data_IF_275361015533
#
_entry.id   IF_275361015533
#
_cell.length_a   1.000
_cell.length_b   1.000
_cell.length_c   1.000
_cell.angle_alpha   90.00
_cell.angle_beta   90.00
_cell.angle_gamma   90.00
#
_symmetry.space_group_name_H-M   'P 1'
#
loop_
_entity.id
_entity.type
_entity.pdbx_description
1 polymer ?
#
# COMPACT_ATOMS: atom_id res chain seq x y z
N UNK A 1 19.93 44.72 -27.98
CA UNK A 1 18.77 45.19 -26.48
C UNK A 1 18.15 43.91 -26.52
N UNK A 2 17.96 42.59 -25.69
CA UNK A 2 17.72 41.84 -24.62
C UNK A 2 16.45 41.77 -24.66
N UNK A 3 15.76 40.65 -24.77
CA UNK A 3 15.48 39.25 -23.90
C UNK A 3 14.25 39.06 -23.61
N UNK A 4 13.79 38.00 -23.62
CA UNK A 4 12.42 37.64 -22.98
C UNK A 4 11.03 37.66 -23.95
N UNK A 5 10.55 36.36 -23.77
CA UNK A 5 10.60 35.26 -23.10
C UNK A 5 9.39 35.39 -22.33
N UNK A 6 8.54 34.83 -22.99
CA UNK A 6 7.23 33.82 -22.29
C UNK A 6 6.71 32.88 -22.78
N UNK A 7 7.23 31.69 -22.00
CA UNK A 7 6.93 30.36 -21.90
C UNK A 7 5.89 30.31 -21.87
N UNK A 8 5.01 29.49 -22.65
CA UNK A 8 3.51 29.68 -22.64
C UNK A 8 3.52 28.25 -21.97
N UNK A 9 3.89 28.36 -20.65
CA UNK A 9 3.23 27.13 -19.85
C UNK A 9 2.14 26.76 -19.61
N UNK A 10 1.72 25.54 -21.34
CA UNK A 10 0.78 25.13 -21.88
C UNK A 10 0.82 23.82 -20.28
N UNK A 11 -0.33 24.21 -19.16
CA UNK A 11 -0.63 23.52 -18.38
C UNK A 11 -1.10 21.84 -18.84
N UNK A 12 -0.29 21.09 -18.97
CA UNK A 12 -0.89 19.64 -19.13
C UNK A 12 -1.58 19.23 -17.77
N UNK A 13 -2.62 19.61 -17.45
CA UNK A 13 -3.53 19.27 -16.32
C UNK A 13 -5.11 18.84 -16.70
N UNK A 14 -4.77 18.66 -18.05
CA UNK A 14 -6.77 17.99 -18.50
C UNK A 14 -6.46 17.07 -19.64
N UNK A 15 -5.48 16.14 -18.83
CA UNK A 15 -5.99 14.60 -19.36
C UNK A 15 -6.13 13.55 -18.16
N UNK A 16 -7.12 13.75 -17.60
CA UNK A 16 -7.81 12.59 -16.48
C UNK A 16 -9.17 13.06 -16.19
N UNK A 17 -10.04 12.83 -17.69
CA UNK A 17 -11.42 12.82 -17.29
C UNK A 17 -11.67 11.73 -17.29
N UNK A 18 -11.95 11.19 -15.98
CA UNK A 18 -12.68 9.83 -15.55
C UNK A 18 -13.32 9.76 -14.51
N UNK A 19 -12.46 10.15 -13.13
CA UNK A 19 -13.01 9.69 -11.50
C UNK A 19 -13.25 11.10 -11.42
N UNK A 20 -14.46 11.12 -11.11
CA UNK A 20 -15.23 12.34 -10.36
C UNK A 20 -14.04 12.71 -9.07
N UNK A 21 -13.98 13.71 -8.56
CA UNK A 21 -13.35 14.06 -7.41
C UNK A 21 -13.80 13.08 -5.70
N UNK A 22 -15.26 12.56 -6.17
CA UNK A 22 -15.79 12.01 -5.02
C UNK A 22 -14.92 10.74 -5.01
N UNK A 23 -14.74 9.80 -5.93
CA UNK A 23 -14.63 8.79 -6.44
C UNK A 23 -12.66 8.24 -6.03
N UNK A 24 -11.98 9.86 -6.41
CA UNK A 24 -10.59 9.43 -5.77
C UNK A 24 -10.57 9.68 -4.45
N UNK A 25 -11.88 10.43 -3.49
CA UNK A 25 -11.48 10.63 -1.84
C UNK A 25 -12.18 9.42 -1.53
N UNK A 26 -12.81 8.48 -2.06
CA UNK A 26 -13.24 7.44 -1.60
C UNK A 26 -12.60 6.33 -2.20
N UNK A 27 -11.39 6.25 -2.77
CA UNK A 27 -10.55 5.25 -3.16
C UNK A 27 -9.32 5.55 -1.93
N UNK A 28 -8.58 6.64 -1.79
CA UNK A 28 -8.20 7.24 -0.66
C UNK A 28 -8.55 6.64 0.41
N UNK A 29 -9.93 7.02 0.81
CA UNK A 29 -9.82 6.21 2.63
C UNK A 29 -10.30 5.10 2.74
N UNK A 30 -10.66 4.40 1.94
CA UNK A 30 -10.65 2.65 1.71
C UNK A 30 -9.28 2.18 1.61
N UNK A 31 -8.41 2.71 0.50
CA UNK A 31 -6.54 2.48 1.12
C UNK A 31 -6.48 2.63 2.42
N UNK A 32 -7.01 3.92 2.88
CA UNK A 32 -6.05 4.32 4.29
C UNK A 32 -7.14 3.33 5.56
N UNK A 33 -8.43 2.74 5.36
CA UNK A 33 -8.51 1.92 5.99
C UNK A 33 -8.11 0.51 6.21
N UNK A 34 -7.52 0.28 4.33
CA UNK A 34 -6.96 -0.98 4.62
C UNK A 34 -5.44 -1.48 5.25
N UNK A 35 -5.24 -0.01 5.20
CA UNK A 35 -3.37 -0.09 5.75
C UNK A 35 -3.36 -0.08 7.57
N UNK A 36 -4.75 0.51 7.80
CA UNK A 36 -4.94 0.40 9.16
C UNK A 36 -5.36 -0.87 9.32
N UNK A 37 -6.17 -1.43 8.93
CA UNK A 37 -6.67 -2.66 9.21
C UNK A 37 -5.39 -3.88 8.68
N UNK A 38 -4.67 -3.76 7.96
CA UNK A 38 -3.25 -4.48 8.26
C UNK A 38 -2.40 -4.21 9.20
N UNK A 39 -2.10 -2.94 9.69
CA UNK A 39 -1.21 -2.81 10.97
C UNK A 39 -1.58 -3.31 11.83
N UNK A 40 -2.93 -3.04 11.94
CA UNK A 40 -3.74 -3.86 13.46
C UNK A 40 -3.18 -5.38 13.60
N UNK A 41 -3.76 -6.32 12.39
CA UNK A 41 -3.13 -7.62 11.90
C UNK A 41 -2.04 -7.73 12.50
N UNK A 42 -1.23 -7.09 11.57
CA UNK A 42 0.36 -7.08 12.08
C UNK A 42 0.83 -7.17 13.44
N UNK A 43 0.52 -6.29 13.91
CA UNK A 43 0.63 -6.18 15.49
C UNK A 43 -0.02 -6.94 16.32
N UNK A 44 -1.16 -7.20 16.23
CA UNK A 44 -1.69 -8.40 16.83
C UNK A 44 -0.88 -10.04 16.73
N UNK A 45 -0.07 -10.17 15.41
CA UNK A 45 0.29 -11.37 14.91
C UNK A 45 1.65 -11.24 15.59
N UNK A 46 2.56 -10.12 15.86
CA UNK A 46 3.70 -9.39 16.23
C UNK A 46 3.73 -9.62 17.93
N UNK A 47 2.38 -9.51 18.69
CA UNK A 47 2.44 -9.50 20.23
C UNK A 47 1.97 -11.22 20.10
N UNK A 48 2.09 -11.76 19.19
CA UNK A 48 1.27 -13.43 19.60
C UNK A 48 2.64 -14.41 19.00
N UNK A 49 3.65 -13.53 18.39
CA UNK A 49 4.53 -14.58 17.28
C UNK A 49 5.77 -14.51 18.00
N UNK A 50 7.17 -15.04 18.38
CA UNK A 50 8.25 -15.50 18.35
C UNK A 50 8.95 -16.27 16.93
N UNK A 51 10.23 -15.72 17.30
CA UNK A 51 11.08 -16.56 16.34
C UNK A 51 10.70 -15.74 14.56
N UNK A 52 10.71 -16.88 13.71
CA UNK A 52 11.00 -16.16 12.62
C UNK A 52 9.47 -15.64 11.94
N UNK A 53 8.33 -16.12 13.07
CA UNK A 53 7.03 -15.80 12.13
C UNK A 53 6.93 -14.17 12.82
N UNK A 54 7.49 -13.80 14.01
CA UNK A 54 7.68 -12.27 14.25
C UNK A 54 8.37 -11.48 13.83
N UNK A 55 9.51 -12.53 12.96
CA UNK A 55 10.28 -11.30 11.91
C UNK A 55 9.71 -11.05 10.35
N UNK A 56 8.75 -12.00 10.22
CA UNK A 56 7.78 -12.01 9.37
C UNK A 56 7.23 -10.73 9.31
N UNK A 57 6.38 -10.60 10.25
CA UNK A 57 5.44 -9.94 10.39
C UNK A 57 5.98 -8.25 11.01
N UNK A 58 6.99 -8.25 11.14
CA UNK A 58 7.47 -6.62 11.59
C UNK A 58 7.99 -6.36 9.90
N UNK A 59 8.91 -7.43 9.35
CA UNK A 59 8.89 -7.20 7.68
C UNK A 59 7.61 -6.74 7.45
N UNK A 60 6.34 -7.10 7.34
CA UNK A 60 5.06 -7.36 6.72
C UNK A 60 4.89 -5.83 7.13
N UNK A 61 4.97 -5.61 8.76
CA UNK A 61 4.81 -4.07 8.92
C UNK A 61 5.50 -2.90 8.02
N UNK A 62 6.74 -3.09 7.98
CA UNK A 62 7.18 -2.10 7.44
C UNK A 62 7.32 -1.95 5.41
N UNK A 63 6.43 -3.23 4.75
CA UNK A 63 6.18 -2.88 3.79
C UNK A 63 4.94 -2.39 4.02
N UNK A 64 3.74 -2.59 4.76
CA UNK A 64 2.45 -1.48 5.28
C UNK A 64 2.89 -0.26 5.09
N UNK A 65 3.87 0.15 6.14
CA UNK A 65 3.76 1.41 6.33
C UNK A 65 4.74 2.27 4.80
N UNK A 66 5.41 1.46 4.49
CA UNK A 66 6.22 1.90 2.93
C UNK A 66 4.97 2.09 1.89
N UNK A 67 4.33 1.16 2.10
CA UNK A 67 2.88 1.29 0.98
C UNK A 67 1.92 2.53 1.47
N UNK A 68 1.45 2.64 3.14
CA UNK A 68 1.01 4.03 3.44
C UNK A 68 1.62 5.47 2.78
N UNK A 69 3.09 5.33 3.03
CA UNK A 69 4.07 6.81 2.34
C UNK A 69 3.98 6.54 1.09
N UNK A 70 3.82 5.48 0.50
CA UNK A 70 3.55 5.90 -1.58
C UNK A 70 2.20 6.09 -1.66
N UNK A 71 1.43 5.36 -0.97
CA UNK A 71 -0.13 5.82 -1.52
C UNK A 71 -0.75 7.59 -0.83
N UNK A 72 0.46 8.21 0.26
CA UNK A 72 0.05 9.59 0.26
C UNK A 72 0.95 10.38 -0.70
N UNK A 73 2.52 10.21 -0.92
CA UNK A 73 2.85 10.62 -2.06
C UNK A 73 2.23 10.46 -3.33
N UNK A 74 1.92 9.32 -3.55
CA UNK A 74 0.66 9.54 -5.03
C UNK A 74 -0.38 10.19 -5.02
N UNK A 75 -1.53 9.94 -3.59
CA UNK A 75 -2.10 11.15 -3.22
C UNK A 75 -2.28 12.61 -3.74
N UNK A 76 -1.21 13.18 -3.33
CA UNK A 76 -0.46 14.37 -3.25
C UNK A 76 -0.23 14.61 -4.38
N UNK A 77 0.45 14.02 -5.32
CA UNK A 77 1.25 13.94 -6.73
C UNK A 77 1.19 12.93 -7.43
N UNK A 78 0.63 12.76 -8.55
CA UNK A 78 0.28 11.14 -9.26
C UNK A 78 0.91 10.92 -10.39
N UNK A 79 2.35 11.40 -9.79
CA UNK A 79 3.55 10.77 -10.98
C UNK A 79 3.89 9.85 -11.46
N UNK A 80 4.91 9.56 -12.30
CA UNK A 80 4.99 8.21 -12.59
C UNK A 80 6.52 7.85 -11.63
N UNK A 81 6.68 8.31 -10.99
CA UNK A 81 7.37 8.32 -9.30
C UNK A 81 6.59 7.33 -8.88
N UNK A 82 5.78 8.52 -8.62
CA UNK A 82 4.84 7.94 -7.12
C UNK A 82 4.11 6.51 -7.54
N UNK A 83 3.70 6.68 -8.60
CA UNK A 83 3.60 5.16 -9.28
C UNK A 83 4.21 4.15 -9.10
N UNK A 84 5.60 4.53 -9.46
CA UNK A 84 6.87 3.52 -9.13
C UNK A 84 6.74 3.13 -7.83
N UNK A 85 6.66 4.11 -6.80
CA UNK A 85 6.76 3.86 -5.26
C UNK A 85 5.49 2.91 -4.80
N UNK A 86 4.44 3.02 -5.25
CA UNK A 86 3.49 2.56 -4.77
C UNK A 86 3.59 0.90 -5.66
N UNK A 87 3.45 1.15 -6.98
CA UNK A 87 4.12 -0.88 -7.19
C UNK A 87 5.02 -1.42 -6.80
N UNK A 88 6.69 -0.90 -5.97
CA UNK A 88 7.33 -1.65 -5.58
C UNK A 88 6.55 -1.56 -3.93
N UNK A 89 5.88 -1.23 -3.53
CA UNK A 89 5.74 -1.04 -1.64
C UNK A 89 4.02 -2.37 -2.66
N UNK A 90 3.82 -2.42 -3.36
CA UNK A 90 2.38 -3.77 -3.60
C UNK A 90 3.61 -4.99 -4.02
N UNK A 91 4.93 -4.52 -4.45
CA UNK A 91 5.70 -6.30 -4.36
C UNK A 91 6.43 -6.25 -2.98
N UNK A 92 6.67 -5.76 -1.95
CA UNK A 92 7.29 -6.05 -1.42
C UNK A 92 5.89 -6.53 -0.77
N UNK A 93 4.69 -5.93 -0.52
CA UNK A 93 4.00 -6.46 0.17
C UNK A 93 3.10 -8.05 -0.57
N UNK A 94 3.56 -8.25 -1.40
CA UNK A 94 3.15 -9.53 -2.31
C UNK A 94 4.56 -10.88 -1.29
N UNK A 95 5.62 -10.27 -1.40
CA UNK A 95 6.54 -11.19 -0.59
C UNK A 95 6.32 -11.34 0.58
N UNK A 96 6.28 -10.89 1.48
CA UNK A 96 5.56 -10.55 3.07
C UNK A 96 4.50 -11.74 2.52
N UNK A 97 3.48 -11.83 2.26
CA UNK A 97 2.63 -12.86 2.14
C UNK A 97 2.96 -14.14 1.88
N UNK A 98 3.68 -14.05 0.79
CA UNK A 98 4.29 -15.42 0.61
C UNK A 98 4.67 -15.97 1.99
N UNK A 99 5.50 -15.54 2.23
CA UNK A 99 6.63 -15.75 3.81
C UNK A 99 5.92 -15.96 4.92
N UNK A 100 4.70 -15.18 4.98
CA UNK A 100 3.38 -15.60 6.07
C UNK A 100 2.66 -16.20 5.87
N UNK A 101 2.28 -17.19 4.73
CA UNK A 101 1.75 -18.18 3.66
C UNK A 101 2.61 -19.15 4.32
N UNK A 102 4.24 -19.26 3.98
CA UNK A 102 4.69 -20.49 4.59
C UNK A 102 5.27 -20.99 5.79
N UNK A 103 4.17 -20.10 6.96
CA UNK A 103 4.87 -20.35 8.16
C UNK A 103 3.41 -20.45 8.76
N UNK A 104 1.96 -20.72 7.89
CA UNK A 104 1.00 -21.05 8.48
C UNK A 104 0.78 -22.39 9.29
N UNK A 105 1.16 -23.11 8.38
CA UNK A 105 1.60 -24.21 8.82
C UNK A 105 2.15 -24.79 9.76
N UNK A 106 3.59 -24.03 9.90
CA UNK A 106 4.30 -24.20 11.45
C UNK A 106 3.83 -23.49 12.46
N UNK A 107 2.64 -22.39 12.62
CA UNK A 107 2.48 -21.48 13.91
C UNK A 107 1.45 -22.61 14.62
N UNK A 108 1.48 -22.58 16.09
CA UNK A 108 0.48 -22.72 16.80
C UNK A 108 -1.23 -21.98 16.76
N UNK A 109 -1.92 -22.66 16.82
CA UNK A 109 -3.58 -22.49 16.62
C UNK A 109 -3.46 -20.88 16.69
N UNK A 110 -3.13 -20.54 17.76
CA UNK A 110 -3.59 -18.85 18.26
C UNK A 110 -2.58 -18.01 17.15
N UNK A 111 -1.60 -18.53 17.06
CA UNK A 111 -0.71 -18.01 15.82
C UNK A 111 -1.22 -17.62 14.49
N UNK A 112 -1.78 -18.90 14.59
CA UNK A 112 -1.74 -19.15 12.76
C UNK A 112 -3.81 -18.08 12.71
N UNK A 113 -4.39 -18.06 13.13
CA UNK A 113 -5.33 -17.22 13.43
C UNK A 113 -5.14 -15.58 13.36
N UNK A 114 -4.16 -15.11 13.86
CA UNK A 114 -3.47 -13.74 13.79
C UNK A 114 -2.79 -13.47 12.44
N UNK A 115 -1.89 -14.55 11.91
CA UNK A 115 -1.07 -15.19 10.77
C UNK A 115 -2.11 -14.57 9.29
N UNK A 116 -3.62 -15.63 9.80
CA UNK A 116 -4.47 -15.68 8.56
C UNK A 116 -5.22 -14.26 8.51
N UNK A 117 -5.14 -13.53 9.34
CA UNK A 117 -6.17 -12.35 9.72
C UNK A 117 -5.08 -11.52 9.43
N UNK A 118 -3.49 -11.34 9.43
CA UNK A 118 -2.77 -10.49 9.00
C UNK A 118 -2.62 -10.68 6.92
N UNK A 119 -2.52 -11.88 6.79
CA UNK A 119 -2.57 -12.30 5.18
C UNK A 119 -3.95 -11.45 4.36
N UNK A 120 -4.90 -11.97 4.66
CA UNK A 120 -6.59 -11.49 4.96
C UNK A 120 -6.34 -9.72 4.72
N UNK A 121 -5.76 -9.02 5.69
CA UNK A 121 -6.12 -7.62 5.13
C UNK A 121 -4.84 -7.18 4.58
N UNK A 122 -3.56 -7.93 4.39
CA UNK A 122 -2.68 -7.38 3.29
C UNK A 122 -2.82 -8.15 1.94
N UNK A 123 -4.06 -8.55 1.88
CA UNK A 123 -4.30 -8.81 0.40
C UNK A 123 -5.12 -7.81 0.28
N UNK A 124 -6.33 -7.92 0.90
CA UNK A 124 -6.71 -6.63 0.89
C UNK A 124 -6.31 -5.04 0.42
N UNK A 125 -5.24 -4.79 1.28
CA UNK A 125 -4.57 -3.40 1.40
C UNK A 125 -4.22 -3.72 -0.53
N UNK A 126 -3.28 -4.78 -1.17
CA UNK A 126 -2.77 -4.91 -2.18
C UNK A 126 -3.73 -4.73 -3.33
N UNK A 127 -4.81 -4.91 -3.10
CA UNK A 127 -6.48 -4.54 -3.92
C UNK A 127 -6.71 -3.28 -4.51
N UNK A 128 -6.67 -2.92 -2.89
CA UNK A 128 -6.93 -1.10 -2.79
C UNK A 128 -5.31 -0.54 -3.60
N UNK A 129 -4.57 -0.70 -3.04
CA UNK A 129 -3.07 -0.53 -4.15
C UNK A 129 -3.38 -0.41 -5.51
N UNK A 130 -3.80 -1.84 -6.10
CA UNK A 130 -4.06 -2.25 -7.44
C UNK A 130 -4.99 -1.47 -7.55
N UNK A 131 -6.02 -0.84 -7.45
CA UNK A 131 -7.34 -0.17 -7.96
C UNK A 131 -6.79 1.02 -7.90
N UNK A 132 -5.89 1.66 -7.43
CA UNK A 132 -5.35 3.01 -7.13
C UNK A 132 -4.80 3.01 -8.23
N UNK A 133 -3.56 2.17 -8.89
CA UNK A 133 -2.74 2.21 -10.11
C UNK A 133 -3.62 2.05 -11.25
N UNK A 134 -4.68 1.40 -11.08
CA UNK A 134 -5.61 0.92 -12.49
C UNK A 134 -6.38 2.25 -12.95
N UNK A 135 -7.00 2.91 -11.80
CA UNK A 135 -8.05 4.35 -11.82
C UNK A 135 -7.25 5.55 -12.29
N UNK A 136 -5.77 5.42 -12.39
CA UNK A 136 -4.95 6.64 -12.15
C UNK A 136 -4.17 6.29 -14.11
#
# INVERSE_FOLDING_TARGET
MTKAGLIAVTVVAALFAGCSEADLRDLASDTEQALQDAGEALEDLAGRAEGPIREAADRAREAAEAARQAADEFRENPSTETRQALRSSKRRLDDVSRELEELIDQAPQGVRTALRRALDSLTELRRRIQSQLESS
#
